data_IF_975771550313
#
_entry.id   IF_975771550313
#
_cell.length_a   1.000
_cell.length_b   1.000
_cell.length_c   1.000
_cell.angle_alpha   90.00
_cell.angle_beta   90.00
_cell.angle_gamma   90.00
#
_symmetry.space_group_name_H-M   'P 1'
#
loop_
_entity.id
_entity.type
_entity.pdbx_description
1 polymer ?
#
# COMPACT_ATOMS: atom_id res chain seq x y z
N UNK A 1 -10.47 15.26 -1.95
CA UNK A 1 -9.61 14.43 -1.23
C UNK A 1 -9.04 12.82 -1.81
N UNK A 2 -8.84 12.66 -2.36
CA UNK A 2 -8.34 10.73 -2.59
C UNK A 2 -7.77 10.21 -1.47
N UNK A 3 -8.18 9.43 -1.17
CA UNK A 3 -8.16 8.21 -0.16
C UNK A 3 -6.87 7.90 -0.16
N UNK A 4 -5.98 7.67 0.51
CA UNK A 4 -4.36 7.26 1.07
C UNK A 4 -4.47 5.73 1.60
N UNK A 5 -3.73 4.85 0.56
CA UNK A 5 -3.79 3.48 0.89
C UNK A 5 -2.42 3.22 0.89
N UNK A 6 -1.64 2.83 1.66
CA UNK A 6 -0.37 2.22 2.19
C UNK A 6 -0.58 0.49 2.30
N UNK A 7 -0.09 -0.58 1.23
CA UNK A 7 -0.23 -1.67 1.36
C UNK A 7 1.63 -1.95 1.39
N UNK A 8 1.60 -2.99 2.23
CA UNK A 8 2.82 -3.19 2.29
C UNK A 8 3.14 -4.97 2.57
N UNK A 9 3.93 -5.37 2.20
CA UNK A 9 4.45 -7.02 1.64
C UNK A 9 3.85 -7.44 0.09
N UNK A 10 3.86 -6.21 -0.61
CA UNK A 10 3.35 -6.98 -1.88
C UNK A 10 4.31 -7.43 -2.49
N UNK A 11 4.24 -7.90 -3.69
CA UNK A 11 5.10 -8.56 -4.70
C UNK A 11 5.27 -8.22 -5.96
N UNK A 12 6.19 -7.44 -6.35
CA UNK A 12 6.32 -6.65 -7.84
C UNK A 12 5.33 -6.97 -8.60
N UNK A 13 4.98 -7.84 -8.65
CA UNK A 13 3.88 -8.83 -9.74
C UNK A 13 2.54 -8.66 -9.69
N UNK A 14 2.38 -7.71 -8.25
CA UNK A 14 0.79 -7.82 -7.72
C UNK A 14 0.39 -6.23 -7.97
N UNK A 15 1.70 -5.53 -8.04
CA UNK A 15 1.94 -4.25 -8.33
C UNK A 15 0.85 -3.84 -9.61
N UNK A 16 0.78 -4.10 -10.52
CA UNK A 16 -0.07 -4.09 -11.60
C UNK A 16 -1.85 -4.66 -11.31
N UNK A 17 -2.06 -5.64 -10.84
CA UNK A 17 -3.17 -5.92 -10.30
C UNK A 17 -3.79 -4.99 -9.12
N UNK A 18 -2.87 -4.71 -8.31
CA UNK A 18 -3.65 -3.45 -7.69
C UNK A 18 -3.74 -2.24 -8.43
N UNK A 19 -3.36 -2.09 -9.20
CA UNK A 19 -3.72 -0.70 -10.03
C UNK A 19 -4.32 -0.77 -10.96
N UNK A 20 -4.84 -2.16 -11.42
CA UNK A 20 -5.71 -2.12 -12.13
C UNK A 20 -7.51 -2.29 -10.93
N UNK A 21 -7.34 -3.11 -10.29
CA UNK A 21 -8.19 -2.74 -8.81
C UNK A 21 -8.79 -1.39 -8.68
N UNK A 22 -8.23 -0.67 -8.63
CA UNK A 22 -8.26 0.79 -8.28
C UNK A 22 -9.04 1.88 -9.09
N UNK A 23 -10.70 0.84 -9.10
CA UNK A 23 -11.34 1.44 -9.45
C UNK A 23 -12.60 2.83 -9.11
N UNK A 24 -11.55 3.30 -7.65
CA UNK A 24 -11.72 4.47 -7.09
C UNK A 24 -11.46 5.58 -7.47
N UNK A 25 -9.61 5.60 -8.11
CA UNK A 25 -8.72 6.05 -7.81
C UNK A 25 -8.06 6.65 -6.59
N UNK A 26 -8.10 6.10 -5.65
CA UNK A 26 -7.30 6.17 -4.58
C UNK A 26 -5.84 6.23 -4.74
N UNK A 27 -5.07 6.90 -3.95
CA UNK A 27 -3.96 7.19 -4.13
C UNK A 27 -2.91 5.94 -3.01
N UNK A 28 -2.93 5.45 -3.98
CA UNK A 28 -1.94 3.40 -3.61
C UNK A 28 -0.68 3.65 -3.54
N UNK A 29 0.02 3.79 -2.22
CA UNK A 29 1.58 3.12 -2.01
C UNK A 29 1.81 1.92 -2.04
N UNK A 30 2.32 1.31 -2.58
CA UNK A 30 2.46 -0.24 -2.63
C UNK A 30 4.37 -0.18 -2.14
N UNK A 31 4.29 -0.83 -0.97
CA UNK A 31 5.64 -0.97 -0.66
C UNK A 31 5.76 -2.74 -0.54
N UNK A 32 6.82 -2.95 -1.20
CA UNK A 32 7.40 -4.79 -1.10
C UNK A 32 7.64 -4.93 0.16
N UNK A 33 7.86 -4.05 0.77
CA UNK A 33 8.83 -4.42 1.92
C UNK A 33 7.84 -4.60 3.41
N UNK A 34 8.06 -5.65 3.75
CA UNK A 34 7.12 -6.39 5.20
C UNK A 34 7.04 -4.48 6.16
N UNK A 35 5.74 -4.75 6.43
CA UNK A 35 5.75 -3.63 7.84
C UNK A 35 6.17 -3.86 9.19
N UNK A 36 7.60 -3.16 9.09
CA UNK A 36 8.43 -2.98 9.95
C UNK A 36 8.78 -2.06 11.08
N UNK A 37 9.35 -1.61 12.40
CA UNK A 37 9.72 -0.61 13.18
C UNK A 37 10.00 0.17 12.34
N UNK A 38 10.77 -0.19 11.74
CA UNK A 38 12.09 0.49 10.89
C UNK A 38 11.53 1.42 9.43
N UNK A 39 10.11 1.07 8.70
CA UNK A 39 9.56 1.85 8.03
C UNK A 39 7.92 1.93 8.83
N UNK A 40 7.55 1.94 9.47
CA UNK A 40 6.37 2.71 10.24
C UNK A 40 6.45 3.98 9.69
N UNK A 41 7.32 4.67 9.57
CA UNK A 41 7.20 6.04 8.92
C UNK A 41 6.47 6.47 7.79
N UNK A 42 6.50 5.34 6.81
CA UNK A 42 6.03 5.76 5.95
C UNK A 42 4.58 5.02 5.69
N UNK A 43 4.23 4.85 6.87
CA UNK A 43 2.42 4.87 7.30
C UNK A 43 1.77 6.28 7.66
N UNK A 44 2.42 7.17 8.07
CA UNK A 44 2.66 8.47 8.30
C UNK A 44 1.87 8.98 7.63
N UNK A 45 0.75 9.74 7.75
CA UNK A 45 0.03 10.39 6.44
C UNK A 45 -0.80 9.25 5.75
N UNK A 46 -1.67 8.37 5.65
CA UNK A 46 -2.33 7.49 5.24
C UNK A 46 -3.25 6.93 6.39
N UNK A 47 -4.98 7.24 5.44
CA UNK A 47 -5.62 7.00 6.07
C UNK A 47 -5.90 5.47 6.25
N UNK A 48 -5.15 5.09 5.37
CA UNK A 48 -5.20 3.48 5.92
C UNK A 48 -4.12 2.08 5.51
N UNK A 49 -3.52 1.78 6.27
CA UNK A 49 -2.18 1.19 6.42
C UNK A 49 -3.11 -0.24 6.24
N UNK A 50 -2.24 -1.18 5.16
CA UNK A 50 -3.01 -2.63 4.50
C UNK A 50 -1.52 -3.37 4.94
N UNK A 51 -1.22 -4.45 5.45
CA UNK A 51 -0.57 -5.53 5.34
C UNK A 51 -1.06 -6.63 4.79
N UNK A 52 -0.21 -7.07 3.16
CA UNK A 52 -0.48 -8.42 2.72
C UNK A 52 0.11 -9.06 3.12
N UNK A 53 -0.44 -10.27 3.67
CA UNK A 53 0.01 -11.82 4.19
C UNK A 53 -0.08 -12.60 3.32
N UNK A 54 1.06 -12.36 2.43
CA UNK A 54 0.86 -13.31 1.21
C UNK A 54 2.30 -14.07 1.85
#
# INVERSE_FOLDING_TARGET
>A
MAFKIAVFGVCDNEVPYFHDLNKYNYDLTLVTENLSLANVDKVDGHDAPWINYV
#
